data_IF_061265536399
#
_entry.id   IF_061265536399
#
_cell.length_a   1.000
_cell.length_b   1.000
_cell.length_c   1.000
_cell.angle_alpha   90.00
_cell.angle_beta   90.00
_cell.angle_gamma   90.00
#
_symmetry.space_group_name_H-M   'P 1'
#
loop_
_entity.id
_entity.type
_entity.pdbx_description
1 polymer ?
#
# COMPACT_ATOMS: atom_id res chain seq x y z
N UNK A 1 -66.85 -15.63 -43.55
CA UNK A 1 -66.05 -15.22 -43.95
C UNK A 1 -65.85 -13.91 -43.71
N UNK A 2 -64.69 -13.10 -43.93
CA UNK A 2 -64.08 -11.47 -43.69
C UNK A 2 -64.69 -10.60 -42.41
N UNK A 3 -64.14 -10.00 -41.82
CA UNK A 3 -63.74 -9.03 -40.92
C UNK A 3 -64.03 -7.96 -41.93
N UNK A 4 -64.82 -6.97 -40.82
CA UNK A 4 -64.64 -5.63 -40.42
C UNK A 4 -64.99 -5.15 -39.68
N UNK A 5 -64.73 -4.33 -38.15
CA UNK A 5 -65.43 -3.83 -37.19
C UNK A 5 -65.12 -1.99 -38.03
N UNK A 6 -66.12 -1.20 -37.33
CA UNK A 6 -65.88 0.01 -36.34
C UNK A 6 -66.54 -0.08 -35.45
N UNK A 7 -66.47 -0.06 -33.72
CA UNK A 7 -66.02 1.01 -33.14
C UNK A 7 -67.48 2.07 -32.80
N UNK A 8 -68.23 2.12 -32.10
CA UNK A 8 -68.52 3.07 -31.16
C UNK A 8 -68.61 2.87 -29.64
N UNK A 9 -67.59 3.51 -28.96
CA UNK A 9 -67.88 4.08 -27.20
C UNK A 9 -69.02 3.05 -26.15
N UNK A 10 -67.96 2.68 -25.49
CA UNK A 10 -68.75 3.07 -24.14
C UNK A 10 -67.85 3.23 -22.83
N UNK A 11 -67.65 4.44 -21.91
CA UNK A 11 -66.90 4.70 -20.94
C UNK A 11 -67.54 3.91 -19.99
N UNK A 12 -66.35 3.43 -19.56
CA UNK A 12 -65.72 2.63 -18.39
C UNK A 12 -64.91 3.07 -17.40
N UNK A 13 -65.14 4.44 -16.04
CA UNK A 13 -64.70 4.54 -14.85
C UNK A 13 -63.62 3.35 -14.23
N UNK A 14 -62.66 3.32 -14.54
CA UNK A 14 -61.76 2.11 -13.97
C UNK A 14 -60.81 3.19 -12.63
N UNK A 15 -61.47 2.77 -11.57
CA UNK A 15 -60.62 3.50 -10.58
C UNK A 15 -59.07 3.39 -10.72
N UNK A 16 -58.24 3.92 -11.16
CA UNK A 16 -56.62 4.19 -10.71
C UNK A 16 -56.55 4.50 -9.29
N UNK A 17 -56.59 3.09 -8.19
CA UNK A 17 -56.02 2.75 -7.64
C UNK A 17 -54.48 3.19 -8.04
N UNK A 18 -53.95 4.44 -7.32
CA UNK A 18 -52.53 4.66 -6.76
C UNK A 18 -51.82 4.16 -6.01
N UNK A 19 -51.55 2.53 -5.83
CA UNK A 19 -50.32 2.16 -5.04
C UNK A 19 -49.51 2.71 -5.20
N UNK A 20 -49.26 3.12 -4.27
CA UNK A 20 -47.69 4.08 -3.88
C UNK A 20 -47.11 2.56 -3.65
N UNK A 21 -46.10 1.87 -4.57
CA UNK A 21 -45.11 1.01 -4.08
C UNK A 21 -44.15 2.09 -3.15
N UNK A 22 -44.13 1.64 -2.11
CA UNK A 22 -43.00 2.11 -1.61
C UNK A 22 -41.61 1.41 -2.27
N UNK A 23 -41.07 2.12 -2.60
CA UNK A 23 -39.48 1.52 -2.83
C UNK A 23 -38.73 1.35 -1.59
N UNK A 24 -39.23 -0.11 -1.00
CA UNK A 24 -38.33 -0.69 0.06
C UNK A 24 -36.78 -0.02 -0.36
N UNK A 25 -36.34 1.23 0.36
CA UNK A 25 -34.96 1.16 0.72
C UNK A 25 -34.69 0.10 1.27
N UNK A 26 -33.64 -0.76 0.45
CA UNK A 26 -33.16 -1.98 1.00
C UNK A 26 -32.00 -0.86 1.41
N UNK A 27 -32.43 -0.84 2.72
CA UNK A 27 -31.70 -0.42 3.91
C UNK A 27 -30.41 -2.00 4.08
N UNK A 28 -29.97 -2.21 2.89
CA UNK A 28 -28.53 -2.79 3.32
C UNK A 28 -27.90 -2.97 4.76
N UNK A 29 -28.40 -3.85 5.74
CA UNK A 29 -27.74 -3.72 7.22
C UNK A 29 -26.12 -3.41 6.77
N UNK A 30 -25.29 -2.82 7.45
CA UNK A 30 -24.12 -2.52 7.82
C UNK A 30 -23.53 -4.36 7.48
N UNK A 31 -22.35 -4.56 6.93
CA UNK A 31 -22.00 -5.89 6.64
C UNK A 31 -20.88 -5.57 7.95
N UNK A 32 -21.37 -6.27 8.85
CA UNK A 32 -20.69 -6.73 9.83
C UNK A 32 -18.72 -7.13 9.21
N UNK A 33 -18.03 -6.84 9.00
CA UNK A 33 -16.64 -7.27 8.81
C UNK A 33 -15.88 -7.48 10.42
N UNK A 34 -14.96 -8.38 10.06
CA UNK A 34 -13.58 -8.53 11.15
C UNK A 34 -12.71 -8.93 10.72
N UNK A 35 -11.32 -9.05 11.65
CA UNK A 35 -10.19 -9.81 10.94
C UNK A 35 -10.03 -11.30 12.54
N UNK A 36 -10.15 -11.99 12.07
CA UNK A 36 -10.41 -13.28 12.87
C UNK A 36 -8.78 -14.17 12.58
N UNK A 37 -7.66 -13.82 14.33
CA UNK A 37 -6.86 -15.28 13.90
C UNK A 37 -7.12 -16.45 14.37
N UNK A 38 -6.84 -16.94 13.17
CA UNK A 38 -7.23 -18.35 12.37
C UNK A 38 -6.32 -19.38 12.86
N UNK A 39 -4.97 -18.72 12.84
CA UNK A 39 -3.85 -19.69 13.08
C UNK A 39 -2.47 -18.37 13.52
N UNK A 40 -1.36 -19.39 13.47
CA UNK A 40 -0.25 -18.54 13.90
C UNK A 40 0.78 -19.77 13.83
N UNK A 41 2.07 -18.94 13.00
CA UNK A 41 3.29 -19.86 13.05
C UNK A 41 4.12 -19.25 13.26
N UNK A 42 5.57 -20.09 14.03
CA UNK A 42 6.38 -19.41 14.84
C UNK A 42 7.61 -19.75 13.78
N UNK A 43 8.54 -18.76 14.02
CA UNK A 43 9.91 -18.88 13.64
C UNK A 43 11.18 -18.94 14.25
N UNK A 44 11.62 -19.56 14.67
CA UNK A 44 13.01 -19.94 15.48
C UNK A 44 13.81 -18.71 14.99
N UNK A 45 14.04 -17.40 15.09
CA UNK A 45 14.36 -16.49 14.98
C UNK A 45 14.44 -15.51 16.03
N UNK A 46 15.72 -15.33 17.04
CA UNK A 46 16.27 -14.28 18.02
C UNK A 46 16.09 -13.10 17.10
N UNK A 47 14.85 -11.86 17.48
CA UNK A 47 14.94 -10.59 16.91
C UNK A 47 13.88 -9.80 16.33
N UNK A 48 13.42 -8.96 16.29
CA UNK A 48 12.77 -8.77 15.57
C UNK A 48 12.48 -8.34 14.06
N UNK A 49 11.43 -9.10 13.31
CA UNK A 49 11.50 -8.69 11.52
C UNK A 49 10.16 -8.25 10.98
N UNK A 50 9.89 -7.89 10.12
CA UNK A 50 8.71 -6.93 9.56
C UNK A 50 8.54 -8.14 8.38
N UNK A 51 7.35 -8.78 8.39
CA UNK A 51 6.90 -8.94 7.42
C UNK A 51 6.66 -8.35 5.70
N UNK A 52 7.55 -8.14 4.96
CA UNK A 52 7.67 -7.51 3.79
C UNK A 52 6.73 -7.92 2.36
N UNK A 53 6.49 -9.35 2.01
CA UNK A 53 6.46 -9.94 0.89
C UNK A 53 6.21 -11.76 0.78
N UNK A 54 5.31 -12.05 -0.15
CA UNK A 54 5.25 -13.08 -0.38
C UNK A 54 5.60 -13.36 -1.57
N UNK A 55 6.04 -14.76 -1.83
CA UNK A 55 6.15 -15.27 -3.50
C UNK A 55 5.05 -16.82 -3.53
N UNK A 56 3.92 -16.30 -4.12
CA UNK A 56 2.78 -17.05 -4.20
C UNK A 56 3.44 -18.45 -4.94
N UNK A 57 4.01 -18.46 -5.98
CA UNK A 57 4.41 -19.96 -6.35
C UNK A 57 5.51 -20.47 -5.84
N UNK A 58 6.58 -19.98 -4.66
CA UNK A 58 7.51 -20.89 -3.68
C UNK A 58 6.60 -21.40 -2.59
N UNK A 59 5.52 -20.34 -2.26
CA UNK A 59 4.66 -20.31 -0.90
C UNK A 59 5.75 -20.08 0.15
N UNK A 60 6.15 -19.08 0.06
CA UNK A 60 7.66 -18.19 1.17
C UNK A 60 6.90 -16.73 1.17
N UNK A 61 7.50 -16.43 2.71
CA UNK A 61 7.46 -15.20 2.90
C UNK A 61 8.82 -14.71 3.35
N UNK A 62 8.66 -13.42 2.89
CA UNK A 62 9.70 -12.37 3.27
C UNK A 62 9.90 -11.56 4.30
N UNK A 63 10.48 -11.54 5.16
CA UNK A 63 10.99 -11.00 6.71
C UNK A 63 12.18 -10.12 6.35
N UNK A 64 12.17 -8.78 7.15
CA UNK A 64 13.61 -8.40 7.07
C UNK A 64 13.21 -7.54 8.48
N UNK A 65 14.73 -6.90 8.88
CA UNK A 65 15.15 -5.74 9.80
C UNK A 65 14.69 -4.39 9.43
N UNK A 66 13.80 -3.96 9.89
CA UNK A 66 13.60 -2.25 10.33
C UNK A 66 14.57 -1.54 8.73
N UNK A 67 15.43 -1.50 8.73
CA UNK A 67 16.84 -1.34 7.87
C UNK A 67 16.84 -1.76 6.60
N UNK A 68 16.34 -2.81 6.60
CA UNK A 68 16.67 -4.35 5.54
C UNK A 68 17.56 -4.75 4.74
N UNK A 69 18.65 -4.59 6.03
CA UNK A 69 20.12 -5.13 6.22
C UNK A 69 20.17 -6.34 5.96
N UNK A 70 19.14 -7.30 6.50
CA UNK A 70 18.99 -8.48 6.89
C UNK A 70 17.90 -9.58 6.62
N UNK A 71 17.14 -9.99 6.20
CA UNK A 71 16.41 -11.15 5.62
C UNK A 71 16.32 -12.14 6.12
N UNK A 72 14.62 -13.10 5.80
CA UNK A 72 14.87 -14.46 6.05
C UNK A 72 13.16 -14.78 4.93
N UNK A 73 13.91 -16.01 4.34
CA UNK A 73 12.79 -16.40 3.58
C UNK A 73 12.45 -17.75 4.58
N UNK A 74 11.01 -17.58 4.48
CA UNK A 74 10.85 -18.71 5.55
C UNK A 74 9.25 -19.04 4.74
N UNK A 75 8.98 -20.68 5.07
CA UNK A 75 8.04 -21.11 4.58
C UNK A 75 6.97 -21.09 5.41
N UNK A 76 5.31 -21.36 4.88
CA UNK A 76 4.14 -21.83 5.56
C UNK A 76 4.22 -22.53 7.09
N UNK A 77 5.32 -23.14 7.12
CA UNK A 77 5.22 -23.77 8.75
C UNK A 77 6.26 -22.83 9.67
N UNK A 78 6.93 -22.11 9.17
CA UNK A 78 7.81 -21.26 9.95
C UNK A 78 9.28 -21.67 9.82
N UNK A 79 9.60 -22.43 8.95
CA UNK A 79 11.06 -23.14 8.60
C UNK A 79 11.74 -21.89 8.01
N UNK A 80 12.84 -21.35 8.34
CA UNK A 80 13.79 -20.64 7.88
C UNK A 80 14.02 -21.52 6.38
N UNK A 81 14.21 -21.26 5.37
CA UNK A 81 14.57 -21.86 4.30
C UNK A 81 16.19 -20.97 3.96
N UNK A 82 15.95 -19.83 3.80
CA UNK A 82 17.22 -18.81 3.52
C UNK A 82 17.38 -17.45 4.90
N UNK A 83 18.42 -16.99 5.10
CA UNK A 83 18.84 -16.65 6.31
C UNK A 83 20.32 -15.66 5.20
N UNK A 84 19.86 -14.03 4.99
CA UNK A 84 21.28 -13.03 4.26
C UNK A 84 20.92 -12.26 5.42
N UNK A 85 22.61 -11.58 5.60
CA UNK A 85 22.61 -10.44 5.47
C UNK A 85 23.48 -9.75 4.68
N UNK A 86 23.37 -8.40 4.19
CA UNK A 86 23.98 -8.12 3.40
C UNK A 86 25.15 -7.46 4.11
N UNK A 87 26.26 -7.71 2.97
CA UNK A 87 27.82 -6.81 2.91
C UNK A 87 27.48 -5.54 2.43
N UNK A 88 28.61 -4.50 3.53
CA UNK A 88 28.79 -3.24 2.59
C UNK A 88 29.84 -3.02 1.95
N UNK A 89 31.13 -4.47 1.71
CA UNK A 89 32.09 -4.79 1.42
C UNK A 89 31.96 -5.55 0.24
N UNK A 90 32.80 -5.30 -0.53
CA UNK A 90 33.01 -6.47 -2.08
C UNK A 90 32.14 -6.07 -2.82
N UNK A 91 32.55 -6.99 -3.79
CA UNK A 91 31.78 -6.89 -5.31
C UNK A 91 30.78 -6.45 -5.58
N UNK A 92 29.65 -7.01 -4.71
CA UNK A 92 28.27 -7.56 -4.33
C UNK A 92 27.55 -6.33 -3.13
N UNK A 93 28.68 -5.54 -2.86
CA UNK A 93 28.11 -5.01 -1.89
C UNK A 93 26.38 -4.03 -1.73
N UNK A 94 25.62 -4.06 -0.56
CA UNK A 94 25.15 -3.26 -0.45
C UNK A 94 25.33 -2.54 0.30
N UNK A 95 25.50 -1.10 -0.88
CA UNK A 95 26.12 0.25 0.63
C UNK A 95 24.98 0.64 1.18
N UNK A 96 23.55 0.41 0.74
CA UNK A 96 22.13 1.11 1.18
C UNK A 96 20.90 0.23 0.87
N UNK A 97 19.95 -0.37 1.42
CA UNK A 97 18.96 -1.01 1.49
C UNK A 97 17.81 -0.17 1.60
N UNK A 98 17.06 0.00 0.22
CA UNK A 98 15.45 0.91 0.56
C UNK A 98 14.32 0.63 0.64
N UNK A 99 14.60 -0.69 -0.09
CA UNK A 99 13.39 -1.13 0.48
C UNK A 99 13.61 -2.77 -0.43
N UNK A 100 13.04 -3.81 -0.07
CA UNK A 100 12.79 -5.32 -0.22
C UNK A 100 11.64 -5.90 -0.95
N UNK A 101 11.71 -6.96 -1.31
CA UNK A 101 10.27 -7.13 -2.12
C UNK A 101 10.96 -8.53 -2.58
N UNK A 102 9.95 -9.53 -3.31
CA UNK A 102 10.05 -10.82 -4.75
C UNK A 102 10.33 -10.03 -5.54
N UNK A 103 11.22 -10.51 -6.68
CA UNK A 103 10.72 -10.38 -8.23
C UNK A 103 11.51 -11.74 -9.34
N UNK A 104 10.27 -12.27 -9.45
CA UNK A 104 9.90 -13.70 -10.06
C UNK A 104 10.78 -14.07 -9.67
N UNK A 105 10.08 -14.70 -7.94
CA UNK A 105 10.94 -15.50 -7.16
C UNK A 105 12.16 -15.17 -6.08
N UNK A 106 12.79 -14.89 -7.15
CA UNK A 106 14.05 -14.04 -6.21
C UNK A 106 13.97 -12.77 -5.18
N UNK A 107 14.84 -12.77 -4.40
CA UNK A 107 15.15 -11.70 -3.30
C UNK A 107 15.49 -10.21 -4.05
N UNK A 108 14.52 -9.27 -4.20
CA UNK A 108 15.22 -8.06 -4.78
C UNK A 108 15.58 -6.76 -3.56
N UNK A 109 16.66 -6.23 -3.70
CA UNK A 109 16.90 -4.90 -2.96
C UNK A 109 16.81 -3.78 -3.76
N UNK A 110 16.67 -2.29 -3.29
CA UNK A 110 17.12 -1.08 -4.06
C UNK A 110 17.74 -0.66 -3.61
N UNK A 111 19.38 -1.10 -4.24
CA UNK A 111 20.61 -0.50 -3.97
C UNK A 111 21.33 0.89 -4.68
N UNK A 112 20.71 2.41 -4.44
CA UNK A 112 21.38 3.49 -5.02
C UNK A 112 23.00 3.18 -4.63
N UNK A 113 23.55 4.02 -5.59
CA UNK A 113 23.27 4.61 -7.25
C UNK A 113 23.07 3.36 -7.85
N UNK A 114 23.48 1.88 -7.85
CA UNK A 114 23.46 1.28 -8.90
C UNK A 114 21.75 0.79 -9.54
N UNK A 115 21.16 0.44 -8.46
CA UNK A 115 19.58 0.08 -9.08
C UNK A 115 19.37 -0.89 -7.93
N UNK A 116 18.42 -1.97 -8.83
CA UNK A 116 18.17 -3.09 -8.37
C UNK A 116 18.90 -4.39 -8.20
N UNK A 117 19.19 -4.78 -7.20
CA UNK A 117 20.08 -6.25 -7.12
C UNK A 117 19.02 -7.91 -6.68
N UNK A 118 19.10 -8.22 -7.30
CA UNK A 118 18.32 -9.94 -7.71
C UNK A 118 19.70 -10.85 -6.94
N UNK A 119 18.46 -11.48 -5.71
CA UNK A 119 19.58 -12.35 -5.00
C UNK A 119 18.58 -13.84 -4.94
N UNK A 120 19.13 -15.09 -5.40
CA UNK A 120 19.06 -16.31 -4.90
C UNK A 120 19.67 -17.22 -4.26
N UNK A 121 19.53 -17.62 -3.17
CA UNK A 121 19.98 -18.22 -2.38
C UNK A 121 21.34 -17.28 -1.75
N UNK A 122 20.91 -16.39 -1.03
CA UNK A 122 21.64 -15.21 -0.39
C UNK A 122 22.92 -14.89 -1.67
N UNK A 123 23.27 -15.28 -3.16
CA UNK A 123 23.94 -15.16 -4.04
C UNK A 123 23.50 -14.10 -5.06
N UNK A 124 23.91 -12.71 -5.57
CA UNK A 124 23.60 -11.82 -6.21
C UNK A 124 23.73 -12.64 -7.66
N UNK A 125 22.60 -12.25 -8.26
CA UNK A 125 22.48 -13.33 -9.61
C UNK A 125 22.16 -12.27 -10.57
N UNK A 126 21.63 -11.36 -10.76
CA UNK A 126 21.36 -10.25 -11.58
C UNK A 126 21.07 -8.67 -10.85
N UNK A 127 21.17 -7.74 -11.86
CA UNK A 127 20.69 -6.35 -11.63
C UNK A 127 19.82 -6.14 -12.58
N UNK A 128 19.13 -4.91 -11.85
CA UNK A 128 17.84 -4.15 -12.82
C UNK A 128 18.86 -2.68 -12.95
N UNK A 129 20.06 -2.09 -13.66
CA UNK A 129 20.53 -0.72 -13.44
C UNK A 129 20.00 0.13 -14.23
N UNK A 130 19.86 1.23 -13.43
CA UNK A 130 19.17 2.18 -13.80
C UNK A 130 20.23 3.26 -14.81
N UNK A 131 19.79 3.77 -15.91
CA UNK A 131 20.63 4.35 -17.42
C UNK A 131 20.61 5.55 -16.76
N UNK A 132 20.11 6.41 -15.94
CA UNK A 132 20.50 7.28 -15.42
C UNK A 132 20.95 7.85 -14.11
N UNK A 133 21.87 9.06 -13.85
CA UNK A 133 21.78 9.64 -12.40
C UNK A 133 20.60 9.64 -11.62
N UNK A 134 21.02 8.77 -10.38
CA UNK A 134 19.37 9.36 -9.69
C UNK A 134 19.55 9.33 -8.48
N UNK A 135 18.82 9.83 -7.40
CA UNK A 135 19.26 10.40 -5.98
C UNK A 135 18.06 9.76 -5.17
N UNK A 136 17.86 9.25 -3.77
CA UNK A 136 16.69 8.95 -3.23
C UNK A 136 16.82 9.36 -1.91
N UNK A 137 15.47 9.93 -1.11
CA UNK A 137 15.14 10.82 -0.23
C UNK A 137 13.96 9.64 0.62
N UNK A 138 13.75 8.61 0.14
CA UNK A 138 12.97 7.91 0.67
C UNK A 138 12.61 6.21 0.57
N UNK A 139 12.15 6.16 1.97
CA UNK A 139 12.50 4.28 2.09
C UNK A 139 11.44 3.77 1.17
N UNK A 140 10.87 2.74 0.34
CA UNK A 140 10.26 2.05 -0.04
C UNK A 140 9.74 0.40 0.77
N UNK A 141 8.04 0.74 1.38
CA UNK A 141 7.98 0.25 2.59
C UNK A 141 7.47 -1.62 1.79
N UNK A 142 7.20 -1.27 0.47
CA UNK A 142 6.45 -2.42 -0.27
C UNK A 142 7.50 -2.13 -1.37
N UNK A 143 8.41 -2.65 -2.34
CA UNK A 143 9.03 -2.28 -3.44
C UNK A 143 8.37 -2.58 -5.09
N UNK A 144 7.53 -3.44 -4.05
CA UNK A 144 6.89 -4.11 -5.61
C UNK A 144 7.06 -3.57 -6.98
N UNK A 145 8.65 -4.49 -7.32
CA UNK A 145 8.87 -4.66 -9.08
C UNK A 145 8.34 -5.99 -9.25
N UNK A 146 7.56 -5.48 -10.55
CA UNK A 146 6.87 -6.53 -11.35
C UNK A 146 7.13 -6.36 -12.91
N UNK A 147 6.95 -7.78 -13.82
CA UNK A 147 7.41 -7.55 -15.39
C UNK A 147 6.00 -7.63 -15.95
N UNK A 148 6.24 -6.99 -17.02
CA UNK A 148 4.41 -7.76 -17.51
C UNK A 148 5.10 -7.36 -19.41
N UNK A 149 4.94 -8.50 -20.18
CA UNK A 149 5.84 -8.99 -21.34
C UNK A 149 7.40 -8.69 -21.48
N UNK A 150 8.06 -7.61 -22.26
CA UNK A 150 8.78 -7.27 -22.27
C UNK A 150 9.60 -5.63 -21.42
N UNK A 151 8.89 -5.81 -20.50
CA UNK A 151 9.07 -4.68 -19.37
C UNK A 151 9.48 -4.70 -17.63
N UNK A 152 9.93 -4.21 -17.27
CA UNK A 152 10.27 -4.41 -15.84
C UNK A 152 9.57 -3.06 -15.01
N UNK A 153 8.95 -3.05 -14.33
CA UNK A 153 8.01 -2.01 -13.63
C UNK A 153 8.23 -1.70 -12.26
N UNK A 154 9.04 -0.60 -12.03
CA UNK A 154 9.66 -0.39 -10.87
C UNK A 154 9.63 1.20 -10.20
N UNK A 155 9.47 1.73 -9.18
CA UNK A 155 9.43 2.79 -8.51
C UNK A 155 10.59 3.72 -8.84
N UNK A 156 10.18 4.55 -9.57
CA UNK A 156 10.77 5.61 -10.56
C UNK A 156 12.02 6.73 -9.23
N UNK A 157 13.17 6.16 -9.11
CA UNK A 157 14.06 6.96 -8.55
C UNK A 157 14.03 8.31 -9.20
N UNK A 158 14.60 9.21 -8.22
CA UNK A 158 14.68 10.77 -8.71
C UNK A 158 15.20 10.86 -9.17
N UNK A 159 15.58 11.80 -10.48
CA UNK A 159 16.64 12.30 -11.71
C UNK A 159 17.55 12.92 -10.39
N UNK A 160 19.22 12.99 -10.19
CA UNK A 160 19.72 13.65 -10.40
C UNK A 160 19.52 15.31 -10.67
N UNK A 161 19.15 15.49 -11.91
CA UNK A 161 18.90 16.68 -12.52
C UNK A 161 18.39 17.77 -11.79
N UNK A 162 16.99 16.92 -11.18
CA UNK A 162 16.47 17.84 -9.99
C UNK A 162 16.45 18.18 -8.48
N UNK A 163 17.59 18.29 -8.20
CA UNK A 163 18.32 18.84 -7.58
C UNK A 163 17.90 19.96 -6.81
N UNK A 164 16.99 20.32 -6.62
CA UNK A 164 16.68 21.43 -6.16
C UNK A 164 16.29 21.38 -4.61
N UNK A 165 16.43 22.51 -3.84
CA UNK A 165 16.77 22.79 -2.16
C UNK A 165 15.21 22.09 -1.85
N UNK A 166 15.30 20.85 -0.79
CA UNK A 166 14.07 20.32 -0.52
C UNK A 166 13.34 21.50 0.45
N UNK A 167 13.88 22.36 1.25
CA UNK A 167 13.32 23.55 1.53
C UNK A 167 12.68 24.44 0.60
N UNK A 168 12.30 24.38 -0.85
CA UNK A 168 11.98 25.24 -2.03
C UNK A 168 10.60 24.32 -2.71
N UNK A 169 9.05 25.63 -2.37
CA UNK A 169 8.14 24.68 -3.08
C UNK A 169 7.96 23.70 -4.22
N UNK A 170 9.10 24.61 -5.25
CA UNK A 170 9.11 24.25 -6.31
C UNK A 170 9.94 22.90 -6.42
N UNK A 171 10.38 22.61 -5.47
CA UNK A 171 11.06 21.08 -5.29
C UNK A 171 9.86 19.96 -4.99
N UNK A 172 9.14 20.22 -4.36
CA UNK A 172 7.95 19.67 -3.86
C UNK A 172 6.64 19.69 -5.35
N UNK A 173 6.67 20.41 -5.78
CA UNK A 173 5.94 21.03 -7.38
C UNK A 173 6.26 19.92 -8.50
N UNK A 174 7.76 19.96 -8.39
CA UNK A 174 8.16 18.85 -9.49
C UNK A 174 8.21 17.52 -9.28
N UNK A 175 8.66 17.03 -7.83
CA UNK A 175 8.17 16.12 -7.24
C UNK A 175 6.97 15.32 -7.52
N UNK A 176 6.01 15.80 -7.37
CA UNK A 176 4.34 15.25 -7.81
C UNK A 176 4.20 15.32 -9.22
N UNK A 177 4.79 16.13 -9.70
CA UNK A 177 4.66 15.90 -10.99
C UNK A 177 5.55 14.71 -11.79
N UNK A 178 6.62 14.34 -11.31
CA UNK A 178 7.02 13.02 -11.72
C UNK A 178 6.45 11.36 -11.51
N UNK A 179 6.94 10.51 -13.29
CA UNK A 179 6.20 9.55 -13.17
C UNK A 179 6.38 8.81 -11.75
N UNK A 180 5.04 8.32 -11.07
CA UNK A 180 5.94 7.23 -9.75
C UNK A 180 6.48 6.30 -10.23
N UNK A 181 5.53 5.46 -10.91
CA UNK A 181 6.36 4.07 -11.36
C UNK A 181 6.52 4.49 -12.81
N UNK A 182 8.30 3.67 -12.85
CA UNK A 182 9.32 3.50 -14.45
C UNK A 182 8.82 2.12 -15.23
N UNK A 183 9.15 2.45 -16.30
CA UNK A 183 8.83 1.17 -17.16
C UNK A 183 10.43 0.70 -17.63
N UNK A 184 10.94 -0.19 -18.15
CA UNK A 184 12.54 -0.17 -18.42
C UNK A 184 12.38 -1.69 -19.51
N UNK A 185 12.85 -1.34 -20.76
CA UNK A 185 12.78 -2.42 -21.82
C UNK A 185 13.63 -3.39 -21.29
N UNK A 186 13.43 -4.94 -21.51
CA UNK A 186 14.19 -5.73 -20.92
C UNK A 186 15.36 -5.90 -21.70
N UNK A 187 15.49 -5.13 -23.26
CA UNK A 187 16.64 -5.88 -23.65
C UNK A 187 17.47 -4.13 -24.17
N UNK A 188 16.81 -3.36 -24.34
CA UNK A 188 17.05 -1.79 -24.70
C UNK A 188 17.66 -0.87 -23.37
N UNK A 189 17.50 -1.32 -22.49
CA UNK A 189 17.71 -0.97 -21.63
C UNK A 189 16.42 0.55 -21.40
N UNK A 190 16.00 0.88 -22.14
CA UNK A 190 15.35 2.10 -22.03
C UNK A 190 14.34 2.31 -21.32
N UNK A 191 13.96 3.53 -20.79
CA UNK A 191 12.98 3.87 -19.69
C UNK A 191 12.10 4.79 -19.97
N UNK A 192 10.70 4.62 -19.62
CA UNK A 192 9.23 5.36 -19.19
C UNK A 192 8.64 5.52 -18.28
N UNK A 193 8.31 6.36 -18.28
CA UNK A 193 7.32 6.79 -17.19
C UNK A 193 5.96 6.13 -17.26
N UNK A 194 5.77 5.14 -16.53
CA UNK A 194 4.68 4.50 -16.73
C UNK A 194 3.06 4.35 -15.90
N UNK A 195 3.30 5.61 -15.00
CA UNK A 195 2.50 6.05 -14.14
C UNK A 195 2.87 7.41 -13.17
N UNK A 196 1.47 8.28 -13.81
CA UNK A 196 1.75 9.58 -12.70
C UNK A 196 0.69 9.38 -11.59
N UNK A 197 0.29 10.49 -10.99
CA UNK A 197 -0.41 11.49 -10.28
C UNK A 197 -1.38 11.57 -11.61
N UNK A 198 -3.10 11.31 -11.28
CA UNK A 198 -3.81 11.74 -12.32
C UNK A 198 -4.27 13.21 -12.09
N UNK A 199 -4.72 14.25 -13.47
CA UNK A 199 -4.53 15.29 -13.11
C UNK A 199 -5.39 16.07 -11.88
N UNK A 200 -6.54 15.24 -11.49
CA UNK A 200 -7.41 15.26 -10.24
C UNK A 200 -6.88 15.03 -9.15
N UNK A 201 -5.49 15.04 -8.97
CA UNK A 201 -5.21 14.58 -7.75
C UNK A 201 -4.61 16.68 -6.92
N UNK A 202 -5.06 16.50 -5.95
CA UNK A 202 -4.67 17.95 -4.70
C UNK A 202 -3.23 17.87 -4.72
N UNK A 203 -2.84 16.65 -4.98
CA UNK A 203 -0.98 17.23 -4.82
C UNK A 203 -0.54 17.82 -5.84
N UNK A 204 -0.91 17.80 -6.91
CA UNK A 204 -0.56 18.67 -8.17
C UNK A 204 -1.10 20.10 -7.95
N UNK A 205 -1.84 20.73 -6.94
CA UNK A 205 -1.73 21.68 -6.96
C UNK A 205 -0.73 22.64 -6.04
N UNK A 206 -1.09 23.74 -5.47
CA UNK A 206 -0.03 25.14 -5.13
C UNK A 206 0.16 24.85 -3.73
N UNK A 207 0.24 23.75 -3.27
CA UNK A 207 0.81 23.16 -1.88
C UNK A 207 1.69 22.09 -1.75
N UNK A 208 2.54 22.27 -0.84
CA UNK A 208 3.28 21.34 -0.48
C UNK A 208 2.34 20.39 0.70
N UNK A 209 2.51 19.09 0.59
CA UNK A 209 2.07 18.10 1.19
C UNK A 209 2.70 16.95 2.12
N UNK A 210 3.91 17.02 1.28
CA UNK A 210 5.01 16.12 2.12
C UNK A 210 5.39 15.48 1.33
N UNK A 211 6.27 14.40 1.33
CA UNK A 211 6.94 13.05 0.56
C UNK A 211 6.34 12.51 -0.30
N UNK A 212 5.75 12.32 -1.66
CA UNK A 212 4.43 11.22 -2.09
C UNK A 212 5.06 9.70 -1.46
N UNK A 213 5.20 9.06 -0.65
CA UNK A 213 5.60 8.08 -0.79
C UNK A 213 4.50 6.84 -1.11
N UNK A 214 4.84 6.40 -2.25
CA UNK A 214 3.82 5.47 -3.00
C UNK A 214 3.49 4.35 -2.32
N UNK A 215 1.82 3.89 -2.47
CA UNK A 215 1.97 2.00 -2.21
C UNK A 215 1.15 1.82 -3.41
N UNK A 216 1.53 0.61 -3.60
CA UNK A 216 0.46 0.41 -5.00
C UNK A 216 0.46 -0.83 -5.13
N UNK A 217 -0.46 -1.89 -5.47
CA UNK A 217 -1.27 -3.30 -5.82
C UNK A 217 -1.44 -3.38 -7.52
N UNK A 218 -1.09 -4.31 -7.67
CA UNK A 218 -1.32 -4.73 -9.78
C UNK A 218 -2.45 -6.17 -9.13
N UNK A 219 -3.71 -6.18 -9.45
CA UNK A 219 -4.68 -7.44 -9.77
C UNK A 219 -5.13 -7.14 -10.83
N UNK A 220 -5.09 -8.22 -11.38
CA UNK A 220 -4.92 -8.45 -13.16
C UNK A 220 -4.35 -7.29 -13.89
N UNK A 221 -5.62 -6.68 -14.38
CA UNK A 221 -5.18 -4.96 -15.37
C UNK A 221 -5.34 -3.85 -14.38
N UNK A 222 -5.61 -3.84 -13.48
CA UNK A 222 -5.86 -3.03 -12.58
C UNK A 222 -4.82 -2.47 -11.30
N UNK A 223 -3.98 -1.06 -11.33
CA UNK A 223 -3.23 -0.77 -10.81
C UNK A 223 -3.75 0.03 -9.76
N UNK A 224 -4.08 -0.27 -8.56
CA UNK A 224 -4.30 0.82 -7.62
C UNK A 224 -3.01 1.22 -6.62
N UNK A 225 -3.10 2.96 -6.73
CA UNK A 225 -1.93 3.70 -6.18
C UNK A 225 -2.46 4.65 -5.24
N UNK A 226 -2.32 4.68 -3.68
CA UNK A 226 -2.19 5.36 -3.00
C UNK A 226 -0.63 6.30 -2.62
N UNK A 227 -0.73 7.45 -2.02
CA UNK A 227 0.58 7.99 -1.40
C UNK A 227 0.43 7.28 -0.07
N UNK A 228 1.10 7.61 0.98
CA UNK A 228 1.21 7.04 2.61
C UNK A 228 -0.15 8.32 2.90
N UNK A 229 0.05 9.61 2.78
CA UNK A 229 -0.61 10.81 3.77
C UNK A 229 -2.06 10.70 3.19
N UNK A 230 -2.01 10.32 1.87
CA UNK A 230 -3.97 10.75 1.37
C UNK A 230 -5.02 9.46 1.88
N UNK A 231 -6.07 9.62 2.40
CA UNK A 231 -6.88 8.48 2.40
C UNK A 231 -7.76 8.64 1.37
N UNK A 232 -7.27 8.16 0.63
CA UNK A 232 -7.43 7.51 -1.00
C UNK A 232 -6.70 7.09 -1.48
N UNK A 233 -7.14 5.96 -3.26
CA UNK A 233 -6.25 5.35 -3.70
C UNK A 233 -6.74 5.96 -5.78
N UNK A 234 -6.23 5.69 -6.36
CA UNK A 234 -6.25 6.32 -7.94
C UNK A 234 -5.90 4.50 -8.48
N UNK A 235 -7.19 4.42 -9.49
CA UNK A 235 -7.44 3.03 -9.78
C UNK A 235 -6.66 3.54 -11.37
N UNK A 236 -6.42 2.81 -12.08
CA UNK A 236 -5.62 2.79 -13.45
C UNK A 236 -5.89 1.34 -13.82
N UNK A 237 -5.95 1.32 -15.58
CA UNK A 237 -6.27 0.38 -16.07
C UNK A 237 -4.97 0.05 -17.34
N UNK A 238 -4.31 -1.05 -17.11
CA UNK A 238 -3.33 -1.04 -17.94
C UNK A 238 -3.90 -1.16 -19.52
N UNK A 239 -3.06 -0.17 -20.52
CA UNK A 239 -3.31 -0.06 -21.49
C UNK A 239 -2.38 -0.01 -22.43
N UNK A 240 -1.61 -1.46 -23.15
CA UNK A 240 -0.32 -1.99 -23.15
C UNK A 240 0.62 -1.72 -22.25
N UNK A 241 1.58 -1.11 -22.83
CA UNK A 241 2.85 -0.46 -21.29
C UNK A 241 2.49 0.54 -19.96
N UNK A 242 1.07 1.61 -20.52
CA UNK A 242 0.95 2.25 -19.93
C UNK A 242 -0.24 1.96 -18.52
N UNK A 243 -0.43 3.21 -17.69
CA UNK A 243 -1.45 2.87 -16.90
C UNK A 243 -2.53 3.90 -17.18
N UNK A 244 -3.64 3.51 -17.81
CA UNK A 244 -4.44 5.24 -17.71
C UNK A 244 -5.38 4.94 -16.86
N UNK A 245 -5.41 6.36 -16.13
CA UNK A 245 -6.29 6.76 -14.73
C UNK A 245 -7.62 6.51 -15.55
N UNK A 246 -8.51 5.71 -14.88
CA UNK A 246 -9.55 5.48 -14.34
C UNK A 246 -10.30 6.45 -13.35
N UNK A 247 -10.33 6.18 -12.01
CA UNK A 247 -11.00 6.71 -11.09
C UNK A 247 -10.11 7.12 -9.86
N UNK A 248 -10.63 7.97 -8.81
CA UNK A 248 -10.36 8.08 -7.33
C UNK A 248 -11.38 7.45 -7.00
N UNK A 249 -10.71 7.08 -5.92
CA UNK A 249 -11.82 6.05 -4.68
C UNK A 249 -11.42 6.64 -3.54
N UNK A 250 -11.97 7.83 -2.85
CA UNK A 250 -11.47 8.09 -1.32
C UNK A 250 -12.22 7.50 -0.43
N UNK A 251 -11.26 6.96 0.39
CA UNK A 251 -11.22 6.17 1.40
C UNK A 251 -12.30 6.95 2.93
N UNK A 252 -13.40 6.75 3.23
CA UNK A 252 -13.98 7.00 4.21
C UNK A 252 -13.42 6.52 5.40
N UNK A 253 -12.58 7.34 5.98
CA UNK A 253 -12.14 7.30 7.65
C UNK A 253 -11.96 7.99 8.99
N UNK A 254 -13.76 7.81 9.25
CA UNK A 254 -13.85 8.55 10.62
C UNK A 254 -12.69 9.27 11.49
N UNK A 255 -12.28 10.31 11.91
CA UNK A 255 -11.10 10.88 12.69
C UNK A 255 -9.72 10.40 11.93
N UNK A 256 -9.61 10.75 10.75
CA UNK A 256 -8.62 11.07 9.87
C UNK A 256 -7.40 12.62 10.29
N UNK A 257 -6.30 11.79 10.86
CA UNK A 257 -5.78 12.90 11.04
C UNK A 257 -4.48 13.23 10.00
N UNK A 258 -4.95 14.18 8.97
CA UNK A 258 -4.56 14.63 7.49
C UNK A 258 -3.31 15.25 8.37
N UNK A 259 -2.21 15.25 7.00
CA UNK A 259 -1.07 16.60 7.33
C UNK A 259 -1.80 17.69 6.93
N UNK A 260 -0.76 18.98 7.07
CA UNK A 260 -1.59 20.04 7.22
C UNK A 260 -0.95 20.70 6.21
N UNK A 261 -1.55 20.71 4.63
CA UNK A 261 -0.32 21.36 3.96
C UNK A 261 0.20 23.16 3.88
N UNK A 262 1.18 23.35 3.42
CA UNK A 262 1.46 24.66 3.52
C UNK A 262 1.83 25.11 2.37
N UNK A 263 1.65 26.54 2.03
CA UNK A 263 2.23 27.55 0.66
C UNK A 263 3.36 26.84 0.26
N UNK A 264 3.74 26.93 -0.83
CA UNK A 264 5.05 26.71 -1.78
C UNK A 264 5.69 27.52 -1.20
N UNK A 265 5.61 28.93 -1.11
CA UNK A 265 6.32 30.37 -0.34
C UNK A 265 6.67 29.81 1.07
N UNK A 266 6.47 28.81 1.81
CA UNK A 266 6.76 28.43 3.31
C UNK A 266 6.83 27.02 3.13
N UNK A 267 7.49 26.49 2.28
CA UNK A 267 7.77 24.92 1.82
C UNK A 267 8.42 24.44 3.31
N UNK A 268 9.57 25.06 3.86
CA UNK A 268 10.41 25.18 4.80
C UNK A 268 9.76 25.00 6.25
N UNK A 269 8.22 25.12 6.28
CA UNK A 269 8.07 25.29 7.60
C UNK A 269 6.53 23.93 7.48
N UNK A 270 6.85 23.08 6.35
CA UNK A 270 5.81 21.84 6.63
C UNK A 270 6.07 20.96 7.32
N UNK A 271 7.55 20.29 7.66
CA UNK A 271 7.94 19.89 8.58
C UNK A 271 7.55 19.94 10.07
N UNK A 272 7.65 21.53 10.61
CA UNK A 272 7.61 22.44 11.55
C UNK A 272 6.24 22.35 12.21
N UNK A 273 5.37 22.60 11.43
CA UNK A 273 4.23 22.50 10.55
C UNK A 273 3.14 21.32 11.63
N UNK A 274 3.83 20.27 11.33
CA UNK A 274 3.26 18.84 11.20
C UNK A 274 3.80 18.13 12.11
N UNK A 275 5.10 18.40 12.74
CA UNK A 275 6.14 17.78 14.00
C UNK A 275 4.87 17.68 15.36
N UNK A 276 3.88 18.49 15.62
CA UNK A 276 3.04 17.95 16.77
C UNK A 276 2.22 16.82 16.85
N UNK A 277 1.46 16.60 15.80
CA UNK A 277 0.76 15.42 14.79
C UNK A 277 1.53 14.28 14.77
N UNK A 278 0.76 13.22 14.57
CA UNK A 278 1.02 11.77 13.59
C UNK A 278 0.16 11.87 12.95
N UNK A 279 0.57 12.60 11.49
CA UNK A 279 -0.52 12.01 10.61
C UNK A 279 -1.01 11.06 10.34
N UNK A 280 -2.45 10.54 9.62
CA UNK A 280 -2.50 9.04 9.35
C UNK A 280 -2.06 8.57 8.09
N UNK A 281 -1.38 7.43 7.76
CA UNK A 281 -1.05 6.42 6.92
C UNK A 281 -1.76 5.87 6.47
N UNK A 282 -2.07 5.76 5.02
CA UNK A 282 -2.63 4.42 4.05
C UNK A 282 -1.35 3.47 3.39
N UNK A 283 -1.44 2.68 4.12
CA UNK A 283 -0.09 1.45 4.15
C UNK A 283 0.08 0.48 3.38
N UNK A 284 -0.63 0.46 2.80
CA UNK A 284 -1.23 -0.72 2.01
C UNK A 284 -2.59 -0.88 1.06
N UNK A 285 -2.77 -1.35 -0.20
CA UNK A 285 -4.14 -2.40 -0.82
C UNK A 285 -3.95 -3.45 -0.77
N UNK A 286 -4.21 -3.98 -0.15
CA UNK A 286 -4.28 -5.73 -0.15
C UNK A 286 -5.54 -6.57 -1.20
N UNK A 287 -5.12 -7.26 -2.00
CA UNK A 287 -6.24 -8.38 -2.79
C UNK A 287 -6.47 -9.60 -1.85
N UNK A 288 -8.00 -9.79 -1.23
CA UNK A 288 -8.31 -11.32 -0.81
C UNK A 288 -9.27 -11.59 -1.05
N UNK A 289 -9.96 -12.67 -1.98
CA UNK A 289 -10.58 -13.15 -2.79
C UNK A 289 -11.25 -11.82 -3.71
N UNK A 290 -12.63 -11.65 -3.14
CA UNK A 290 -13.62 -10.71 -3.84
C UNK A 290 -13.40 -9.37 -3.35
N UNK A 291 -12.05 -9.18 -2.14
CA UNK A 291 -12.49 -7.57 -1.85
C UNK A 291 -10.41 -7.02 -2.03
N UNK A 292 -10.73 -5.69 -2.09
CA UNK A 292 -9.79 -5.00 -1.74
C UNK A 292 -9.93 -4.38 -0.20
N UNK A 293 -8.90 -4.76 0.17
CA UNK A 293 -8.54 -4.24 1.49
C UNK A 293 -7.72 -3.04 2.02
N UNK A 294 -7.73 -1.60 1.91
CA UNK A 294 -6.97 -0.72 2.20
C UNK A 294 -6.68 -0.51 3.76
N UNK A 295 -5.40 -1.08 3.91
CA UNK A 295 -4.40 -0.80 4.96
C UNK A 295 -3.87 0.58 5.84
N UNK A 296 -4.42 0.86 6.75
CA UNK A 296 -4.26 2.33 7.31
C UNK A 296 -4.26 2.58 8.52
N UNK A 297 -3.72 2.96 9.29
CA UNK A 297 -3.23 4.04 10.55
C UNK A 297 -3.98 5.63 10.17
N UNK A 298 -4.63 5.74 11.58
CA UNK A 298 -5.39 6.61 11.79
C UNK A 298 -5.04 8.24 11.94
N UNK A 299 -3.99 8.03 12.82
CA UNK A 299 -2.68 9.22 13.01
C UNK A 299 -3.09 9.57 14.47
N UNK A 300 -2.51 10.52 15.40
CA UNK A 300 -2.52 11.12 16.45
C UNK A 300 -2.62 12.64 16.10
N UNK A 301 -3.80 13.26 17.03
CA UNK A 301 -3.77 15.09 17.16
C UNK A 301 -2.51 15.35 17.78
N UNK A 302 -2.33 16.50 18.25
CA UNK A 302 -1.31 17.08 19.22
C UNK A 302 -1.95 17.15 20.19
N UNK A 303 -3.01 16.90 20.60
CA UNK A 303 -3.60 16.84 22.27
C UNK A 303 -3.19 15.44 22.20
N UNK A 304 -3.19 14.59 21.74
CA UNK A 304 -2.91 12.58 22.14
C UNK A 304 -1.46 12.67 22.11
N UNK A 305 -0.44 13.36 20.96
CA UNK A 305 0.85 13.38 20.99
C UNK A 305 1.29 14.19 22.60
N UNK A 306 0.72 15.19 23.02
CA UNK A 306 0.87 16.01 23.65
C UNK A 306 0.66 14.76 25.45
N UNK A 307 -0.19 14.43 25.45
CA UNK A 307 -0.51 13.33 26.60
C UNK A 307 0.56 12.17 26.98
N UNK A 308 0.65 11.64 25.33
CA UNK A 308 2.05 10.48 25.28
C UNK A 308 2.88 11.27 25.78
N UNK A 309 3.42 12.76 25.29
CA UNK A 309 4.92 12.61 25.89
C UNK A 309 5.85 12.43 25.15
N UNK A 310 7.35 12.62 25.45
CA UNK A 310 8.03 12.53 24.35
C UNK A 310 8.45 10.85 24.25
N UNK A 311 8.71 9.91 23.20
CA UNK A 311 8.75 8.77 23.04
C UNK A 311 9.94 7.76 24.47
N UNK A 312 9.32 7.16 25.11
CA UNK A 312 10.36 6.47 26.41
C UNK A 312 10.81 5.24 25.88
N UNK A 313 9.98 4.49 24.99
CA UNK A 313 9.98 3.44 24.54
C UNK A 313 10.01 2.87 23.10
N UNK A 314 10.68 3.69 22.54
CA UNK A 314 10.98 3.13 21.10
C UNK A 314 9.95 3.68 20.16
N UNK A 315 9.12 4.33 20.97
CA UNK A 315 7.53 4.44 20.24
C UNK A 315 6.39 3.34 20.33
N UNK A 316 6.45 2.79 20.78
CA UNK A 316 5.55 1.99 21.33
C UNK A 316 3.91 2.10 21.61
N UNK A 317 4.32 2.98 22.95
CA UNK A 317 2.87 3.77 23.17
C UNK A 317 2.54 4.82 21.71
N UNK A 318 3.18 5.24 20.60
CA UNK A 318 2.56 5.64 20.05
C UNK A 318 1.91 4.94 18.99
N UNK A 319 2.66 3.41 18.79
CA UNK A 319 2.02 2.56 18.05
C UNK A 319 1.33 1.79 19.00
N UNK A 320 0.62 1.72 19.93
CA UNK A 320 -0.08 1.14 21.10
C UNK A 320 -1.60 1.82 20.48
N UNK A 321 -1.65 3.51 20.46
CA UNK A 321 -2.39 4.49 20.45
C UNK A 321 -3.10 4.67 18.40
N UNK A 322 -2.60 4.38 17.79
CA UNK A 322 -1.88 4.47 16.49
C UNK A 322 -2.66 3.35 15.68
N UNK A 323 -2.86 1.68 15.83
CA UNK A 323 -2.84 0.90 15.43
C UNK A 323 -3.51 0.57 14.20
N UNK A 324 -3.68 -0.26 13.60
CA UNK A 324 -3.98 -0.72 12.02
C UNK A 324 -5.21 -1.24 12.03
N UNK A 325 -5.86 -0.36 10.99
CA UNK A 325 -6.80 -0.60 10.63
C UNK A 325 -7.44 -1.18 9.45
N UNK A 326 -8.07 -1.86 8.61
CA UNK A 326 -8.58 -2.28 7.29
C UNK A 326 -10.10 -1.40 6.91
N UNK A 327 -9.90 -0.51 5.68
CA UNK A 327 -11.26 -0.35 4.72
C UNK A 327 -11.50 -1.75 3.80
N UNK A 328 -12.89 -2.00 3.73
CA UNK A 328 -13.20 -2.99 2.93
C UNK A 328 -13.89 -2.63 1.73
N UNK A 329 -13.42 -3.00 0.56
CA UNK A 329 -14.11 -2.71 -0.67
C UNK A 329 -14.87 -3.92 -1.48
N UNK A 330 -15.70 -4.14 -1.97
CA UNK A 330 -15.69 -4.76 -2.87
C UNK A 330 -14.92 -4.73 -4.73
N UNK A 331 -14.87 -5.56 -5.30
CA UNK A 331 -14.52 -5.17 -6.96
C UNK A 331 -14.79 -4.37 -7.35
N UNK A 332 -16.45 -3.77 -7.52
CA UNK A 332 -16.60 -2.38 -8.36
C UNK A 332 -15.94 -1.19 -7.12
N UNK A 333 -15.18 -1.20 -5.99
CA UNK A 333 -14.18 -0.58 -5.28
C UNK A 333 -15.07 0.54 -4.67
N UNK A 334 -16.61 0.05 -4.34
CA UNK A 334 -17.63 0.49 -3.17
C UNK A 334 -17.33 -0.17 -1.83
N UNK A 335 -16.97 1.16 -0.71
CA UNK A 335 -16.82 0.54 0.38
C UNK A 335 -17.59 0.02 1.27
N UNK A 336 -17.30 -0.84 1.53
CA UNK A 336 -18.41 -1.89 2.59
C UNK A 336 -17.91 -1.72 3.98
N UNK A 337 -16.70 -1.87 4.33
CA UNK A 337 -16.79 -1.20 6.00
C UNK A 337 -15.60 -0.06 5.68
N UNK A 338 -15.00 0.26 7.59
CA UNK A 338 -14.08 0.71 7.69
C UNK A 338 -13.68 0.65 9.15
N UNK A 339 -13.00 1.03 9.83
CA UNK A 339 -12.03 0.90 11.17
C UNK A 339 -12.30 -0.60 11.58
N UNK A 340 -12.38 -1.80 10.44
CA UNK A 340 -12.47 -2.97 10.92
C UNK A 340 -10.06 -3.26 11.33
N UNK A 341 -10.44 -3.65 12.61
CA UNK A 341 -9.13 -3.86 13.82
C UNK A 341 -8.34 -4.43 13.23
N UNK A 342 -7.06 -4.36 13.08
CA UNK A 342 -5.97 -5.31 13.28
C UNK A 342 -5.76 -5.90 14.83
N UNK A 343 -5.16 -7.09 15.01
CA UNK A 343 -4.57 -7.33 16.07
C UNK A 343 -3.36 -6.29 16.39
N UNK A 344 -3.89 -5.68 17.89
CA UNK A 344 -3.00 -4.33 18.15
C UNK A 344 -1.60 -4.45 18.04
N UNK A 345 -1.12 -6.15 18.17
CA UNK A 345 -0.21 -6.24 18.18
C UNK A 345 0.81 -6.94 16.67
N UNK A 346 -0.29 -6.50 15.90
CA UNK A 346 0.24 -6.54 14.32
C UNK A 346 1.44 -5.59 13.97
N UNK A 347 2.40 -5.80 13.32
CA UNK A 347 3.15 -4.66 12.41
C UNK A 347 2.23 -4.73 11.42
N UNK A 348 2.91 -3.76 10.45
CA UNK A 348 2.24 -2.78 9.22
C UNK A 348 1.71 -4.55 8.38
N UNK A 349 0.37 -4.47 8.18
CA UNK A 349 0.01 -5.82 7.05
C UNK A 349 0.43 -4.92 5.87
N UNK A 350 1.40 -6.60 5.30
CA UNK A 350 1.45 -6.12 4.07
C UNK A 350 1.27 -7.50 3.11
N UNK A 351 0.84 -8.33 3.48
CA UNK A 351 0.70 -10.02 2.94
C UNK A 351 -0.48 -10.79 2.61
N UNK A 352 -0.71 -11.25 1.38
CA UNK A 352 -2.55 -11.98 1.25
C UNK A 352 -1.42 -13.47 1.04
N UNK A 353 -1.55 -14.49 1.45
CA UNK A 353 -1.14 -15.75 0.75
C UNK A 353 -1.80 -16.22 -0.04
N UNK A 354 -1.79 -17.63 -1.36
CA UNK A 354 -2.44 -18.28 -1.80
C UNK A 354 -3.61 -18.63 -1.58
N UNK A 355 -4.30 -18.64 -0.14
CA UNK A 355 -5.25 -19.03 0.97
C UNK A 355 -6.38 -17.77 0.83
N UNK A 356 -6.17 -16.74 0.56
CA UNK A 356 -6.59 -15.27 1.00
C UNK A 356 -5.94 -15.05 2.30
N UNK A 357 -5.33 -15.47 3.26
CA UNK A 357 -5.27 -15.15 4.35
C UNK A 357 -4.67 -13.99 4.29
N UNK A 358 -5.07 -13.03 5.30
CA UNK A 358 -3.89 -11.53 5.41
C UNK A 358 -3.04 -12.47 6.60
N UNK A 359 -1.46 -12.22 6.60
CA UNK A 359 -0.73 -12.23 7.01
C UNK A 359 0.24 -11.51 7.42
N UNK A 360 0.65 -10.85 8.81
CA UNK A 360 1.22 -10.05 9.87
C UNK A 360 1.69 -10.82 10.86
N UNK A 361 3.07 -9.77 10.94
CA UNK A 361 4.30 -10.39 11.82
C UNK A 361 3.69 -9.27 13.42
N UNK A 362 4.18 -10.05 14.14
CA UNK A 362 3.84 -9.71 15.52
C UNK A 362 5.11 -8.91 15.93
N UNK A 363 4.70 -7.66 16.89
CA UNK A 363 5.56 -7.14 17.38
C UNK A 363 5.34 -7.01 19.19
N UNK A 364 6.40 -7.81 19.59
CA UNK A 364 6.85 -8.24 21.02
C UNK A 364 6.17 -6.94 22.11
N UNK A 365 6.47 -6.18 21.77
CA UNK A 365 6.76 -4.80 22.48
C UNK A 365 5.11 -4.89 22.37
N UNK A 366 4.13 -4.79 21.58
CA UNK A 366 2.69 -4.88 21.82
C UNK A 366 2.02 -5.80 21.84
N UNK A 367 2.55 -6.58 22.34
CA UNK A 367 1.91 -7.89 23.02
C UNK A 367 2.15 -8.23 24.58
N UNK A 368 0.99 -8.62 25.19
CA UNK A 368 0.78 -9.07 26.61
C UNK A 368 1.69 -10.66 26.78
N UNK A 369 2.07 -11.49 25.76
CA UNK A 369 2.79 -12.49 25.73
C UNK A 369 3.98 -11.93 25.17
N UNK A 370 5.13 -12.76 25.95
CA UNK A 370 6.36 -12.97 25.08
C UNK A 370 6.43 -14.57 24.45
N UNK A 371 7.30 -14.33 23.56
CA UNK A 371 6.89 -15.71 22.46
C UNK A 371 9.06 -16.29 22.66
N UNK A 372 9.43 -17.33 22.34
CA UNK A 372 10.81 -17.84 21.96
C UNK A 372 11.11 -17.63 20.17
N UNK A 373 10.99 -16.27 19.85
CA UNK A 373 10.85 -16.17 18.37
C UNK A 373 9.77 -15.05 17.47
N UNK A 374 10.22 -15.09 16.22
CA UNK A 374 9.15 -14.38 15.46
C UNK A 374 7.30 -14.99 15.34
N UNK A 375 6.49 -14.23 15.32
CA UNK A 375 5.23 -14.90 15.20
C UNK A 375 4.80 -14.32 13.97
N UNK A 376 4.18 -15.02 13.40
CA UNK A 376 3.17 -14.47 12.39
C UNK A 376 1.42 -14.69 12.29
N UNK A 377 1.05 -13.81 12.23
CA UNK A 377 -0.44 -14.26 12.57
C UNK A 377 -1.32 -14.77 11.28
N UNK A 378 -1.99 -15.66 10.90
CA UNK A 378 -2.66 -15.76 9.76
C UNK A 378 -4.35 -15.41 10.14
N UNK A 379 -4.54 -14.34 9.04
CA UNK A 379 -5.94 -13.75 9.58
C UNK A 379 -6.93 -14.17 8.34
N UNK A 380 -8.38 -14.24 8.70
CA UNK A 380 -9.48 -14.06 8.04
C UNK A 380 -9.84 -13.00 8.14
N UNK A 381 -10.64 -12.33 6.65
CA UNK A 381 -11.41 -11.51 6.66
C UNK A 381 -13.04 -12.15 6.92
N UNK A 382 -14.04 -12.36 7.85
CA UNK A 382 -14.55 -12.65 8.00
C UNK A 382 -16.09 -11.73 7.56
N UNK A 383 -17.26 -11.74 7.42
CA UNK A 383 -18.24 -11.05 7.42
C UNK A 383 -19.53 -12.24 7.67
N UNK A 384 -20.09 -11.59 8.48
CA UNK A 384 -21.70 -11.47 9.50
C UNK A 384 -23.00 -11.63 8.58
#
# INVERSE_FOLDING_TARGET
>A
MQLNLPQLAVSTILLSLFSCGEKAENTIEPKAFSLEIIDSVQVDYLGEMMLLDYDAKAEKYLLATDAYYEYLEVNEDGKILNQNKFSEDGIDAVGQALGLGYFNGDVTVFNPPKGYYIFRDSTKVAEISISYPFQVFMMYPKLGVFESGDKIYYPKPWPETLAIKMEEGEFYQELYRLPIIESQDKISGDTLGALSLPESSDLLGDQVHGFPIPVYTLDEDNLMLSMWFEPRFYVYNKVGDQFMFEKTVDVNIPDWVPYTPVALDKAEQFFEVNRKKRAGILTNILVSGDYYIAVYNKGLSEEEMTKLGPPTDGGLAIRKKNPNYAAIFDKDFNQLATNVPFPIASNYPNVVNNSGELIVSKVAGLSETEDDGIVLYKLKLKFD
#
